data_IF_657031284066
#
_entry.id   IF_657031284066
#
_cell.length_a   1.000
_cell.length_b   1.000
_cell.length_c   1.000
_cell.angle_alpha   90.00
_cell.angle_beta   90.00
_cell.angle_gamma   90.00
#
_symmetry.space_group_name_H-M   'P 1'
#
loop_
_entity.id
_entity.type
_entity.pdbx_description
1 polymer ?
#
# COMPACT_ATOMS: atom_id res chain seq x y z
N UNK A 1 -14.94 -10.37 -10.55
CA UNK A 1 -14.93 -8.89 -9.87
C UNK A 1 -15.87 -7.96 -10.38
N UNK A 2 -15.45 -7.79 -12.02
CA UNK A 2 -16.17 -6.29 -12.75
C UNK A 2 -17.75 -6.81 -12.69
N UNK A 3 -18.35 -8.06 -13.05
CA UNK A 3 -19.46 -7.97 -13.38
C UNK A 3 -20.48 -8.29 -11.98
N UNK A 4 -19.39 -9.61 -11.05
CA UNK A 4 -20.34 -9.54 -9.64
C UNK A 4 -20.00 -8.34 -8.38
N UNK A 5 -19.15 -7.57 -8.86
CA UNK A 5 -18.24 -6.94 -7.36
C UNK A 5 -18.28 -7.72 -6.42
N UNK A 6 -17.75 -8.58 -6.47
CA UNK A 6 -17.50 -9.67 -5.46
C UNK A 6 -15.92 -9.90 -5.55
N UNK A 7 -15.30 -10.08 -4.55
CA UNK A 7 -13.63 -10.04 -4.91
C UNK A 7 -13.95 -11.57 -4.49
N UNK A 8 -15.19 -12.06 -3.49
CA UNK A 8 -14.56 -13.19 -2.39
C UNK A 8 -15.23 -14.22 -4.44
N UNK A 9 -16.14 -13.95 -5.04
CA UNK A 9 -16.20 -15.02 -6.17
C UNK A 9 -15.42 -14.95 -7.39
N UNK A 10 -14.77 -13.64 -7.42
CA UNK A 10 -13.62 -13.68 -8.26
C UNK A 10 -12.22 -14.49 -7.77
N UNK A 11 -12.21 -14.77 -6.49
CA UNK A 11 -11.30 -15.23 -5.52
C UNK A 11 -11.39 -16.86 -5.41
N UNK A 12 -12.66 -17.38 -5.67
CA UNK A 12 -13.45 -18.60 -5.31
C UNK A 12 -13.04 -19.49 -7.48
N UNK A 13 -13.62 -18.35 -8.02
CA UNK A 13 -13.28 -18.89 -9.78
C UNK A 13 -11.64 -19.21 -9.76
N UNK A 14 -11.10 -18.37 -9.43
CA UNK A 14 -9.48 -18.26 -9.73
C UNK A 14 -8.86 -19.55 -9.28
N UNK A 15 -9.57 -19.88 -7.58
CA UNK A 15 -8.57 -21.63 -7.14
C UNK A 15 -9.19 -22.37 -8.10
N UNK A 16 -10.60 -22.94 -8.45
CA UNK A 16 -11.08 -23.83 -9.18
C UNK A 16 -10.13 -23.74 -10.30
N UNK A 17 -10.05 -22.94 -10.98
CA UNK A 17 -9.54 -22.27 -12.48
C UNK A 17 -8.09 -22.78 -12.34
N UNK A 18 -7.26 -22.67 -11.33
CA UNK A 18 -5.64 -23.01 -10.85
C UNK A 18 -5.72 -24.33 -10.06
N UNK A 19 -6.77 -25.05 -9.29
CA UNK A 19 -7.05 -26.64 -9.04
C UNK A 19 -7.11 -27.46 -10.41
N UNK A 20 -7.83 -27.18 -11.24
CA UNK A 20 -8.15 -27.85 -12.86
C UNK A 20 -6.89 -27.98 -13.58
N UNK A 21 -6.35 -27.06 -13.51
CA UNK A 21 -4.99 -26.45 -14.24
C UNK A 21 -3.93 -27.35 -13.93
N UNK A 22 -4.13 -27.73 -12.91
CA UNK A 22 -2.87 -28.75 -11.75
C UNK A 22 -2.16 -28.03 -11.34
N UNK A 23 -1.82 -26.92 -11.07
CA UNK A 23 -0.54 -25.90 -10.11
C UNK A 23 -0.32 -26.24 -9.19
N UNK A 24 -1.42 -26.14 -8.39
CA UNK A 24 -1.35 -27.03 -7.38
C UNK A 24 -1.40 -28.55 -6.69
N UNK A 25 -0.81 -29.23 -6.12
CA UNK A 25 -1.25 -30.48 -5.42
C UNK A 25 -2.22 -30.53 -4.67
N UNK A 26 -3.23 -30.93 -4.78
CA UNK A 26 -4.27 -31.44 -3.95
C UNK A 26 -3.99 -31.88 -2.14
N UNK A 27 -3.05 -32.52 -2.19
CA UNK A 27 -2.18 -33.02 -0.63
C UNK A 27 -1.77 -31.80 -0.25
N UNK A 28 -0.90 -30.35 -0.89
CA UNK A 28 -0.10 -29.93 -0.38
C UNK A 28 -0.92 -28.39 -0.43
N UNK A 29 -2.31 -28.47 -0.71
CA UNK A 29 -3.33 -27.41 -1.03
C UNK A 29 -2.88 -26.84 0.58
N UNK A 30 -3.55 -27.63 1.43
CA UNK A 30 -3.53 -27.24 3.04
C UNK A 30 -2.43 -26.44 3.12
N UNK A 31 -1.05 -26.79 3.44
CA UNK A 31 -0.15 -26.11 3.81
C UNK A 31 0.38 -24.79 2.91
N UNK A 32 0.44 -24.75 1.38
CA UNK A 32 0.58 -23.35 0.81
C UNK A 32 -0.70 -22.58 1.14
N UNK A 33 -2.32 -22.97 1.58
CA UNK A 33 -2.90 -22.01 2.22
C UNK A 33 -2.46 -21.37 3.24
N UNK A 34 -1.88 -22.23 3.81
CA UNK A 34 -1.79 -22.02 5.79
C UNK A 34 0.18 -20.86 5.39
N UNK A 35 0.61 -21.10 4.70
CA UNK A 35 1.78 -19.96 4.83
C UNK A 35 1.40 -18.83 4.11
N UNK A 36 0.07 -19.26 3.15
CA UNK A 36 -0.73 -17.58 2.22
C UNK A 36 -1.32 -16.70 3.72
N UNK A 37 -1.72 -17.27 4.80
CA UNK A 37 -2.95 -17.24 5.55
C UNK A 37 -1.69 -16.43 6.37
N UNK A 38 -1.05 -17.22 6.96
CA UNK A 38 0.80 -16.43 7.66
C UNK A 38 1.10 -15.06 7.33
N UNK A 39 1.21 -15.06 5.98
CA UNK A 39 1.74 -14.20 5.09
C UNK A 39 1.03 -12.73 4.89
N UNK A 40 -0.29 -13.22 4.91
CA UNK A 40 -1.68 -12.39 4.94
C UNK A 40 -2.04 -11.63 6.21
N UNK A 41 -1.85 -12.74 7.29
CA UNK A 41 -1.81 -11.91 9.00
C UNK A 41 -0.47 -10.85 8.67
N UNK A 42 0.67 -11.43 8.87
CA UNK A 42 1.38 -10.54 8.93
C UNK A 42 1.64 -8.90 8.18
N UNK A 43 1.24 -8.91 6.92
CA UNK A 43 0.71 -8.03 5.91
C UNK A 43 -0.44 -7.22 6.64
N UNK A 44 -1.59 -7.95 7.00
CA UNK A 44 -2.52 -7.14 7.85
C UNK A 44 -2.12 -6.52 9.30
N UNK A 45 -1.17 -6.92 9.95
CA UNK A 45 -0.32 -6.65 10.95
C UNK A 45 0.30 -5.45 10.81
N UNK A 46 0.80 -5.30 10.20
CA UNK A 46 1.49 -4.30 8.98
C UNK A 46 0.83 -2.87 9.01
N UNK A 47 -0.04 -2.87 7.80
CA UNK A 47 -1.27 -2.06 7.22
C UNK A 47 -1.80 -1.46 8.56
N UNK A 48 -2.49 -1.75 9.68
CA UNK A 48 -3.00 -1.61 10.72
C UNK A 48 -2.16 -1.11 11.45
N UNK A 49 -0.70 -0.91 11.91
CA UNK A 49 0.28 -0.14 12.02
C UNK A 49 0.58 0.94 11.28
N UNK A 50 0.61 0.88 9.80
CA UNK A 50 0.66 1.98 8.97
C UNK A 50 -0.03 2.92 8.69
N UNK A 51 -1.63 2.14 9.27
CA UNK A 51 -2.88 2.69 8.89
C UNK A 51 -3.01 3.80 10.35
N UNK A 52 -2.10 3.47 11.70
CA UNK A 52 -2.03 4.41 12.72
C UNK A 52 -1.22 5.26 12.62
N UNK A 53 0.17 4.99 11.98
CA UNK A 53 1.23 6.28 11.63
C UNK A 53 0.43 7.47 10.86
N UNK A 54 -0.33 7.04 9.49
CA UNK A 54 -0.85 7.63 8.29
C UNK A 54 -2.02 8.01 9.35
N UNK A 55 -2.51 8.24 10.40
CA UNK A 55 -3.52 8.78 11.60
C UNK A 55 -2.72 10.05 12.32
N UNK A 56 -1.97 9.57 12.57
CA UNK A 56 -0.80 10.63 13.19
C UNK A 56 0.45 11.75 12.46
N UNK A 57 0.37 11.38 11.53
CA UNK A 57 0.75 12.29 10.30
C UNK A 57 -0.24 13.28 9.99
N UNK A 58 -1.36 12.64 9.56
CA UNK A 58 -2.46 13.59 9.33
C UNK A 58 -2.52 14.97 10.27
N UNK A 59 -2.99 14.06 11.55
CA UNK A 59 -3.13 14.61 12.40
C UNK A 59 -2.10 16.25 13.09
N UNK A 60 -0.44 15.60 12.58
CA UNK A 60 0.53 16.66 13.06
C UNK A 60 0.26 17.42 12.28
N UNK A 61 -0.55 17.49 10.91
CA UNK A 61 0.38 18.21 9.55
C UNK A 61 1.24 18.86 9.39
N UNK A 62 2.48 18.06 9.77
CA UNK A 62 3.99 18.71 9.66
C UNK A 62 4.20 18.25 8.26
N UNK A 63 3.93 17.22 7.37
CA UNK A 63 3.99 16.82 5.53
C UNK A 63 3.04 18.11 5.09
N UNK A 64 2.19 18.63 5.35
CA UNK A 64 1.40 20.05 4.69
C UNK A 64 2.14 20.89 5.29
N UNK A 65 2.81 21.34 6.30
CA UNK A 65 3.41 22.47 6.55
C UNK A 65 4.53 22.72 5.75
N UNK A 66 5.37 21.62 5.75
CA UNK A 66 7.01 21.18 4.97
C UNK A 66 6.49 21.49 3.56
N UNK A 67 5.54 20.94 2.61
CA UNK A 67 4.70 21.25 1.28
C UNK A 67 4.91 22.73 1.49
N UNK A 68 4.04 22.59 2.15
CA UNK A 68 3.88 24.47 2.15
C UNK A 68 5.15 25.60 2.35
N UNK A 69 5.81 25.16 3.11
CA UNK A 69 7.35 26.19 3.30
C UNK A 69 8.57 25.67 1.58
N UNK A 70 7.89 23.98 1.44
CA UNK A 70 8.67 24.36 -0.03
C UNK A 70 8.23 25.01 -1.10
N UNK A 71 7.11 24.76 -0.92
CA UNK A 71 5.98 25.56 -2.06
C UNK A 71 6.23 27.23 -2.25
N UNK A 72 5.89 27.81 -0.95
CA UNK A 72 6.70 29.21 -0.92
C UNK A 72 7.99 29.76 -0.76
N UNK A 73 8.66 29.24 -0.57
CA UNK A 73 10.13 29.26 -0.63
C UNK A 73 10.77 28.74 -1.84
N UNK A 74 10.22 28.76 -2.53
CA UNK A 74 10.88 28.09 -4.53
C UNK A 74 9.97 29.12 -5.10
N UNK A 75 8.94 30.01 -4.71
CA UNK A 75 8.50 30.82 -5.93
C UNK A 75 8.58 30.35 -6.88
N UNK A 76 6.82 30.95 -7.76
CA UNK A 76 5.84 30.24 -8.59
C UNK A 76 6.69 30.35 -9.80
N UNK A 77 8.20 30.99 -9.86
CA UNK A 77 9.07 31.29 -11.18
C UNK A 77 10.05 29.84 -11.48
N UNK A 78 10.16 28.64 -10.57
CA UNK A 78 10.53 27.51 -11.20
C UNK A 78 10.29 25.89 -10.68
N UNK A 79 8.46 26.02 -11.20
CA UNK A 79 7.91 24.86 -10.82
C UNK A 79 8.36 23.21 -11.48
N UNK A 80 9.78 23.42 -12.12
CA UNK A 80 10.72 22.10 -12.45
C UNK A 80 11.15 21.48 -11.56
N UNK A 81 11.52 22.42 -10.16
CA UNK A 81 12.34 22.67 -9.59
C UNK A 81 11.45 21.91 -7.94
N UNK A 82 10.36 22.84 -8.05
CA UNK A 82 9.26 21.90 -7.27
C UNK A 82 8.80 21.14 -7.20
N UNK A 83 8.24 20.34 -8.41
CA UNK A 83 7.91 19.06 -8.76
C UNK A 83 9.13 18.57 -7.86
N UNK A 84 10.59 18.21 -8.47
CA UNK A 84 11.35 17.56 -8.29
C UNK A 84 11.62 17.38 -6.77
N UNK A 85 11.72 18.50 -6.01
CA UNK A 85 11.16 18.59 -4.76
C UNK A 85 10.41 17.46 -3.79
N UNK A 86 9.12 18.36 -4.37
CA UNK A 86 8.11 17.13 -4.27
C UNK A 86 8.37 16.02 -4.27
N UNK A 87 8.46 15.20 -5.35
CA UNK A 87 9.11 13.80 -5.97
C UNK A 87 9.83 13.07 -4.78
N UNK A 88 11.11 14.78 -4.02
CA UNK A 88 11.79 13.70 -2.99
C UNK A 88 11.61 13.49 -1.78
N UNK A 89 10.44 14.62 -1.68
CA UNK A 89 10.17 14.30 -0.23
C UNK A 89 9.01 13.25 0.12
N UNK A 90 8.54 12.83 -1.21
CA UNK A 90 7.28 11.74 -1.17
C UNK A 90 7.87 10.65 -1.42
N UNK A 91 9.48 10.46 -1.76
CA UNK A 91 10.49 9.42 -2.02
C UNK A 91 10.81 8.98 -0.53
N UNK A 92 11.52 9.59 0.06
CA UNK A 92 11.86 9.74 1.71
C UNK A 92 10.86 9.43 2.73
N UNK A 93 9.25 9.90 3.02
CA UNK A 93 8.50 9.42 3.14
C UNK A 93 8.32 7.57 2.98
N UNK A 94 7.88 7.57 1.73
CA UNK A 94 7.75 5.99 0.88
C UNK A 94 8.97 4.95 1.58
N UNK A 95 10.19 5.54 1.29
CA UNK A 95 11.14 5.06 1.87
C UNK A 95 11.50 4.22 3.48
N UNK A 96 11.63 6.09 3.99
CA UNK A 96 11.24 5.87 5.39
C UNK A 96 9.81 4.80 6.59
N UNK A 97 9.46 4.54 5.43
CA UNK A 97 8.11 3.45 5.98
C UNK A 97 8.45 1.73 5.65
N UNK A 98 9.18 1.59 4.71
CA UNK A 98 10.39 0.86 4.59
C UNK A 98 9.52 -0.87 3.64
N UNK A 99 8.51 -0.52 3.37
CA UNK A 99 7.82 -1.72 3.49
C UNK A 99 6.58 -1.72 2.31
N UNK A 100 6.51 -1.76 0.58
CA UNK A 100 5.71 -1.87 -0.20
C UNK A 100 4.14 -2.26 0.42
N UNK A 101 3.71 -3.18 1.47
CA UNK A 101 2.56 -3.13 1.90
C UNK A 101 2.34 -2.23 3.01
N UNK A 102 2.64 -1.27 3.66
CA UNK A 102 2.92 -0.77 4.51
C UNK A 102 2.28 0.79 3.77
N UNK A 103 2.75 0.92 2.75
CA UNK A 103 2.44 2.13 2.36
C UNK A 103 0.93 2.62 1.60
N UNK A 104 0.21 1.48 0.97
CA UNK A 104 -0.95 1.13 0.67
C UNK A 104 -2.00 1.83 1.76
N UNK A 105 -1.90 1.55 3.03
CA UNK A 105 -2.85 2.18 3.74
C UNK A 105 -2.72 3.85 4.22
N UNK A 106 -0.96 4.24 4.29
CA UNK A 106 -0.58 5.38 3.84
C UNK A 106 -1.18 6.48 3.20
N UNK A 107 -0.70 5.57 2.00
CA UNK A 107 -1.09 7.00 0.54
C UNK A 107 -2.63 6.89 0.23
N UNK A 108 -3.58 5.74 0.72
CA UNK A 108 -5.20 6.23 0.73
C UNK A 108 -5.35 7.04 1.83
N UNK A 109 -4.75 7.22 2.90
CA UNK A 109 -4.87 8.51 3.75
C UNK A 109 -4.78 9.68 3.52
N UNK A 110 -3.63 10.18 2.53
CA UNK A 110 -3.28 11.54 2.15
C UNK A 110 -4.17 12.03 1.27
#
# INVERSE_FOLDING_TARGET
QLFTKSTILGGLVGLIIFGVCGVFRLKESNDIFQQGLRLMAMIGFVMIAASGFAAVINKTGGVTELVNVISQGLGDDNKGLAAFLMLLVGLFITMGIGSSFSTVPIITSI
#
